data_IF_014994862867
#
_entry.id   IF_014994862867
#
_cell.length_a   1.000
_cell.length_b   1.000
_cell.length_c   1.000
_cell.angle_alpha   90.00
_cell.angle_beta   90.00
_cell.angle_gamma   90.00
#
_symmetry.space_group_name_H-M   'P 1'
#
loop_
_entity.id
_entity.type
_entity.pdbx_description
1 polymer ?
#
# COMPACT_ATOMS: atom_id res chain seq x y z
N UNK A 1 2.91 -9.97 -9.14
CA UNK A 1 2.11 -10.87 -9.19
C UNK A 1 1.51 -11.68 -7.77
N UNK A 2 2.21 -11.38 -6.34
CA UNK A 2 1.05 -11.43 -5.09
C UNK A 2 -0.02 -10.70 -5.17
N UNK A 3 0.12 -9.05 -5.29
CA UNK A 3 -1.11 -8.28 -5.43
C UNK A 3 -1.97 -8.56 -6.94
N UNK A 4 -1.65 -8.61 -8.02
CA UNK A 4 -2.84 -9.01 -8.63
C UNK A 4 -3.31 -10.26 -8.29
N UNK A 5 -2.44 -11.20 -7.71
CA UNK A 5 -3.60 -12.31 -7.76
C UNK A 5 -4.95 -12.70 -6.27
N UNK A 6 -4.04 -11.63 -5.35
CA UNK A 6 -4.96 -10.96 -4.22
C UNK A 6 -6.14 -10.14 -4.84
N UNK A 7 -5.99 -9.10 -5.46
CA UNK A 7 -7.28 -8.34 -5.93
C UNK A 7 -8.42 -9.32 -6.89
N UNK A 8 -7.66 -10.74 -7.82
CA UNK A 8 -8.82 -11.34 -8.34
C UNK A 8 -9.43 -12.19 -8.06
N UNK A 9 -9.24 -12.19 -6.69
CA UNK A 9 -10.00 -13.33 -5.48
C UNK A 9 -11.33 -12.23 -5.00
N UNK A 10 -11.99 -12.91 -5.15
CA UNK A 10 -13.23 -11.56 -3.92
C UNK A 10 -13.43 -12.48 -2.84
N UNK A 11 -12.87 -13.67 -2.31
CA UNK A 11 -13.44 -14.41 -1.46
C UNK A 11 -11.97 -14.06 -0.42
N UNK A 12 -12.46 -13.60 1.24
CA UNK A 12 -11.37 -13.12 1.64
C UNK A 12 -10.61 -13.90 2.54
N UNK A 13 -11.44 -15.39 2.76
CA UNK A 13 -10.23 -16.95 2.49
C UNK A 13 -9.22 -16.82 1.66
N UNK A 14 -9.59 -16.78 0.87
CA UNK A 14 -8.76 -16.99 -0.38
C UNK A 14 -7.60 -15.76 -0.65
N UNK A 15 -7.74 -14.86 -0.68
CA UNK A 15 -6.92 -13.71 -0.42
C UNK A 15 -5.98 -14.27 0.85
N UNK A 16 -6.24 -14.21 1.93
CA UNK A 16 -5.87 -14.66 3.07
C UNK A 16 -4.88 -15.74 2.56
N UNK A 17 -5.25 -16.55 2.53
CA UNK A 17 -4.63 -17.94 1.79
C UNK A 17 -3.28 -17.92 1.06
N UNK A 18 -3.40 -16.77 -0.12
CA UNK A 18 -2.04 -16.24 -0.84
C UNK A 18 -1.10 -15.59 -0.30
N UNK A 19 -1.92 -14.59 0.48
CA UNK A 19 -0.68 -13.92 1.53
C UNK A 19 0.16 -14.91 2.55
N UNK A 20 -0.60 -15.67 3.17
CA UNK A 20 0.08 -16.41 4.22
C UNK A 20 1.09 -17.72 3.32
N UNK A 21 0.72 -17.92 1.78
CA UNK A 21 1.76 -18.90 1.34
C UNK A 21 3.00 -18.09 0.74
N UNK A 22 2.54 -16.08 0.47
CA UNK A 22 3.69 -15.97 0.27
C UNK A 22 4.86 -15.35 1.17
N UNK A 23 4.20 -15.48 2.59
CA UNK A 23 5.17 -15.54 3.93
C UNK A 23 5.60 -16.49 4.37
N UNK A 24 4.75 -17.68 3.86
CA UNK A 24 5.25 -18.75 4.93
C UNK A 24 6.54 -19.31 4.02
N UNK A 25 6.30 -19.34 2.67
CA UNK A 25 6.46 -20.60 1.59
C UNK A 25 8.11 -19.53 0.57
N UNK A 26 7.87 -18.51 0.45
CA UNK A 26 8.08 -17.89 -0.61
C UNK A 26 8.97 -16.95 -0.09
N UNK A 27 8.90 -16.25 1.35
CA UNK A 27 9.67 -14.98 2.62
C UNK A 27 10.44 -15.20 3.32
N UNK A 28 9.74 -16.61 3.51
CA UNK A 28 10.69 -17.25 5.00
C UNK A 28 11.81 -16.77 4.89
N UNK A 29 12.50 -16.76 6.05
CA UNK A 29 14.00 -16.88 6.86
C UNK A 29 14.73 -15.80 6.63
N UNK A 30 13.57 -14.62 5.40
CA UNK A 30 13.67 -13.41 5.43
C UNK A 30 13.95 -11.90 6.12
N UNK A 31 14.38 -10.98 5.93
CA UNK A 31 13.80 -9.67 6.88
C UNK A 31 12.62 -9.58 5.97
N UNK A 32 11.02 -9.86 6.98
CA UNK A 32 9.86 -9.18 6.37
C UNK A 32 9.92 -7.91 6.47
N UNK A 33 10.24 -7.08 6.88
CA UNK A 33 10.33 -5.60 6.88
C UNK A 33 10.03 -4.78 5.61
N UNK A 34 10.91 -4.98 4.52
CA UNK A 34 11.00 -4.87 2.78
C UNK A 34 9.83 -5.25 2.06
N UNK A 35 9.01 -6.04 2.61
CA UNK A 35 7.85 -6.65 2.14
C UNK A 35 6.86 -6.25 2.76
N UNK A 36 6.57 -6.30 4.14
CA UNK A 36 5.71 -5.71 4.82
C UNK A 36 5.43 -4.25 4.72
N UNK A 37 6.04 -3.31 4.77
CA UNK A 37 5.86 -1.69 4.31
C UNK A 37 5.43 -1.74 3.04
N UNK A 38 5.65 -2.58 2.24
CA UNK A 38 4.86 -2.13 0.82
C UNK A 38 3.49 -3.15 0.99
N UNK A 39 3.17 -4.25 1.74
CA UNK A 39 1.85 -5.00 1.83
C UNK A 39 0.92 -4.22 2.98
N UNK A 40 1.39 -3.40 4.06
CA UNK A 40 1.25 -2.54 4.52
C UNK A 40 1.39 -0.90 4.71
N UNK A 41 1.13 -0.05 3.01
CA UNK A 41 2.12 1.06 3.28
C UNK A 41 1.34 2.31 4.08
N UNK A 42 0.42 1.93 4.72
CA UNK A 42 -0.50 3.10 5.67
C UNK A 42 0.26 2.82 6.92
N UNK A 43 0.63 1.80 7.39
CA UNK A 43 1.67 1.86 8.53
C UNK A 43 3.00 2.36 8.69
N UNK A 44 3.53 2.12 7.17
CA UNK A 44 5.14 2.83 7.22
C UNK A 44 5.40 3.68 7.72
N UNK A 45 6.18 4.22 8.59
CA UNK A 45 6.41 5.28 9.32
C UNK A 45 7.58 5.64 9.04
N UNK A 46 8.66 4.61 8.86
CA UNK A 46 10.36 5.26 8.42
C UNK A 46 10.09 5.81 7.17
N UNK A 47 8.93 5.39 6.02
CA UNK A 47 9.55 6.40 4.78
C UNK A 47 8.63 7.48 5.29
N UNK A 48 9.29 8.89 4.80
CA UNK A 48 8.54 10.23 4.60
C UNK A 48 7.79 10.05 3.65
N UNK A 49 6.03 11.03 4.42
CA UNK A 49 5.34 11.18 3.03
C UNK A 49 5.59 11.43 2.15
N UNK A 50 5.12 11.25 0.81
CA UNK A 50 5.78 11.16 -0.36
C UNK A 50 5.29 12.60 -0.81
N UNK A 51 4.39 13.45 -0.22
CA UNK A 51 3.50 14.75 -0.27
C UNK A 51 2.79 14.61 -1.42
N UNK A 52 2.66 13.48 -2.44
CA UNK A 52 1.46 13.58 -3.24
C UNK A 52 0.29 12.98 -3.30
N UNK A 53 -0.67 13.89 -3.37
CA UNK A 53 -2.15 13.05 -3.90
C UNK A 53 -2.60 12.90 -5.39
N UNK A 54 -3.51 12.34 -5.58
CA UNK A 54 -3.87 11.94 -6.70
C UNK A 54 -3.43 12.75 -7.78
N UNK A 55 -4.36 14.63 -7.67
CA UNK A 55 -3.49 15.21 -8.68
C UNK A 55 -2.39 15.54 -9.05
N UNK A 56 -1.78 15.78 -7.75
CA UNK A 56 -0.24 16.08 -8.00
C UNK A 56 0.71 14.43 -8.69
N UNK A 57 0.08 13.89 -8.28
CA UNK A 57 0.73 12.46 -9.45
C UNK A 57 0.52 12.50 -10.30
N UNK A 58 -0.76 12.42 -10.68
CA UNK A 58 -1.33 12.98 -11.80
C UNK A 58 -0.94 13.93 -12.66
N UNK A 59 -0.50 15.01 -12.60
CA UNK A 59 0.39 16.14 -13.28
C UNK A 59 2.53 15.45 -13.15
N UNK A 60 2.52 14.69 -11.73
CA UNK A 60 3.87 14.17 -12.15
C UNK A 60 3.92 12.84 -13.32
N UNK A 61 2.86 11.97 -13.28
CA UNK A 61 2.62 11.26 -14.66
C UNK A 61 2.76 11.86 -15.79
N UNK A 62 1.71 13.24 -16.00
CA UNK A 62 2.11 14.10 -17.37
C UNK A 62 3.79 14.42 -17.85
N UNK A 63 4.46 15.12 -16.90
CA UNK A 63 5.46 15.49 -16.83
C UNK A 63 6.40 14.70 -17.25
N UNK A 64 6.60 13.35 -16.42
CA UNK A 64 7.60 12.38 -16.27
C UNK A 64 7.33 11.22 -18.04
N UNK A 65 5.85 10.74 -18.24
CA UNK A 65 6.00 10.40 -19.73
C UNK A 65 5.96 11.12 -20.37
N UNK A 66 6.34 12.78 -20.46
CA UNK A 66 6.75 13.97 -21.54
C UNK A 66 5.39 13.72 -22.84
N UNK A 67 4.30 13.68 -22.03
CA UNK A 67 3.34 13.59 -22.99
C UNK A 67 2.55 15.32 -22.78
N UNK A 68 2.24 15.64 -24.18
CA UNK A 68 1.95 17.32 -24.56
C UNK A 68 0.50 17.36 -23.46
N UNK A 69 0.29 18.45 -22.72
CA UNK A 69 -0.23 18.77 -21.55
C UNK A 69 -2.26 18.81 -22.16
N UNK A 70 -2.70 18.96 -23.12
CA UNK A 70 -3.58 19.35 -24.05
C UNK A 70 -4.14 17.52 -24.53
N UNK A 71 -2.99 17.20 -24.54
CA UNK A 71 -3.09 15.54 -25.36
C UNK A 71 -4.59 14.69 -24.23
N UNK A 72 -5.15 13.80 -24.76
CA UNK A 72 -6.00 12.97 -24.51
C UNK A 72 -5.73 12.59 -23.15
N UNK A 73 -4.75 11.74 -23.16
CA UNK A 73 -3.99 10.80 -22.13
C UNK A 73 -3.59 12.08 -20.83
N UNK A 74 -2.72 13.21 -21.00
CA UNK A 74 -2.69 13.98 -20.33
C UNK A 74 -4.26 14.48 -19.66
N UNK A 75 -5.25 15.17 -20.49
CA UNK A 75 -6.35 15.76 -19.59
C UNK A 75 -6.85 14.53 -19.18
N UNK A 76 -6.94 12.97 -19.32
CA UNK A 76 -7.49 12.03 -18.69
C UNK A 76 -7.04 11.86 -17.05
N UNK A 77 -5.80 11.62 -17.22
CA UNK A 77 -5.04 11.92 -16.44
C UNK A 77 -5.39 12.93 -14.87
N UNK A 78 -4.94 14.06 -15.39
CA UNK A 78 -5.51 15.13 -14.36
C UNK A 78 -6.84 15.27 -14.25
N UNK A 79 -7.39 14.87 -15.15
CA UNK A 79 -9.55 14.82 -15.19
C UNK A 79 -10.20 13.78 -14.58
N UNK A 80 -9.12 12.73 -13.83
CA UNK A 80 -9.72 11.27 -13.42
C UNK A 80 -10.84 10.70 -12.51
N UNK A 81 -11.18 12.54 -11.76
CA UNK A 81 -12.17 12.32 -11.16
C UNK A 81 -14.10 12.25 -12.45
N UNK A 82 -13.69 13.26 -13.68
CA UNK A 82 -14.46 13.61 -14.22
C UNK A 82 -15.31 12.54 -14.84
N UNK A 83 -17.02 12.42 -14.46
CA UNK A 83 -17.48 11.08 -14.73
C UNK A 83 -18.59 11.33 -16.02
N UNK A 84 -17.78 12.76 -16.70
CA UNK A 84 -18.75 12.70 -17.99
C UNK A 84 -19.06 11.59 -18.81
N UNK A 85 -20.17 11.75 -19.56
CA UNK A 85 -20.48 10.43 -20.32
C UNK A 85 -20.05 9.68 -21.78
N UNK A 86 -18.76 10.18 -21.82
CA UNK A 86 -17.30 10.16 -22.39
C UNK A 86 -16.24 8.89 -21.48
N UNK A 87 -16.04 9.49 -20.13
CA UNK A 87 -15.40 8.77 -19.50
C UNK A 87 -15.32 7.18 -19.14
N UNK A 88 -14.40 6.58 -18.83
CA UNK A 88 -14.72 5.23 -18.77
C UNK A 88 -14.81 4.22 -17.60
N UNK A 89 -15.15 3.29 -18.26
CA UNK A 89 -15.26 2.26 -16.43
C UNK A 89 -14.50 2.64 -15.42
N UNK A 90 -13.24 3.36 -15.28
CA UNK A 90 -12.57 3.23 -14.17
C UNK A 90 -12.36 5.20 -13.69
N UNK A 91 -13.37 5.87 -13.92
CA UNK A 91 -14.10 6.99 -13.76
C UNK A 91 -13.96 7.11 -12.33
N UNK A 92 -13.26 8.00 -11.32
CA UNK A 92 -13.41 8.11 -10.08
C UNK A 92 -12.09 7.06 -9.18
N UNK A 93 -11.21 6.40 -10.01
CA UNK A 93 -10.19 5.13 -9.61
C UNK A 93 -8.96 5.92 -10.26
N UNK A 94 -8.09 6.93 -9.71
CA UNK A 94 -6.87 7.51 -10.50
C UNK A 94 -6.11 6.25 -10.82
N UNK A 95 -5.81 5.30 -10.13
CA UNK A 95 -5.18 4.82 -10.29
C UNK A 95 -5.34 3.56 -11.34
N UNK A 96 -6.50 3.36 -11.54
CA UNK A 96 -7.24 2.23 -12.69
C UNK A 96 -6.89 3.66 -13.54
N UNK A 97 -7.38 4.69 -13.76
CA UNK A 97 -7.37 5.88 -14.94
C UNK A 97 -5.73 5.60 -15.39
N UNK A 98 -4.83 5.92 -14.46
CA UNK A 98 -3.36 5.96 -15.19
C UNK A 98 -2.72 4.97 -15.50
N UNK A 99 -3.55 3.30 -15.08
CA UNK A 99 -3.32 2.00 -15.63
C UNK A 99 -3.57 2.10 -17.37
N UNK A 100 -5.01 2.49 -17.82
CA UNK A 100 -5.22 2.77 -18.85
C UNK A 100 -4.52 3.53 -19.59
N UNK A 101 -3.89 4.39 -19.33
CA UNK A 101 -3.05 5.38 -20.11
C UNK A 101 -1.57 4.39 -20.05
N UNK A 102 -0.68 3.75 -18.54
CA UNK A 102 0.37 3.00 -18.96
C UNK A 102 0.28 2.05 -19.89
N UNK A 103 -0.41 1.47 -19.70
CA UNK A 103 -0.66 -0.24 -20.68
C UNK A 103 -0.61 0.29 -22.18
N UNK A 104 -0.72 1.65 -22.88
CA UNK A 104 -0.43 1.66 -24.37
C UNK A 104 0.96 1.93 -24.17
N UNK A 105 2.33 1.98 -23.48
CA UNK A 105 3.21 2.97 -22.98
C UNK A 105 4.55 1.52 -22.30
N UNK A 106 3.84 1.20 -21.38
CA UNK A 106 4.65 -0.09 -20.67
C UNK A 106 4.36 -1.22 -21.51
N UNK A 107 5.13 -2.25 -20.99
CA UNK A 107 5.18 -3.82 -21.25
C UNK A 107 4.76 -4.20 -20.30
N UNK A 108 3.50 -5.21 -20.37
CA UNK A 108 3.36 -6.18 -19.79
C UNK A 108 4.10 -7.10 -18.82
N UNK A 109 5.21 -7.48 -19.07
CA UNK A 109 6.37 -8.37 -18.62
C UNK A 109 7.09 -7.29 -17.71
N UNK A 110 7.01 -7.97 -16.70
CA UNK A 110 8.20 -7.41 -15.67
C UNK A 110 9.45 -7.28 -16.52
N UNK A 111 10.42 -6.20 -15.87
CA UNK A 111 12.03 -6.13 -16.16
C UNK A 111 12.63 -6.81 -15.26
N UNK A 112 12.12 -7.29 -14.29
CA UNK A 112 12.76 -8.17 -13.25
C UNK A 112 12.81 -7.29 -12.22
N UNK A 113 12.21 -6.48 -11.85
CA UNK A 113 12.26 -5.22 -10.87
C UNK A 113 11.94 -6.36 -9.05
N UNK A 114 13.08 -6.07 -8.40
CA UNK A 114 13.36 -7.05 -7.00
C UNK A 114 12.59 -5.35 -6.31
N UNK A 115 12.38 -6.48 -4.92
CA UNK A 115 11.79 -6.19 -3.81
C UNK A 115 12.72 -4.64 -3.19
N UNK A 116 13.76 -4.72 -3.71
CA UNK A 116 15.04 -3.76 -3.05
C UNK A 116 15.38 -2.31 -3.97
N UNK A 117 14.96 -3.13 -4.92
CA UNK A 117 14.85 -1.75 -6.25
C UNK A 117 13.60 -1.15 -6.01
N UNK A 118 12.41 -2.15 -6.00
CA UNK A 118 10.57 -1.20 -5.39
C UNK A 118 11.27 -0.07 -4.55
N UNK A 119 11.60 -0.65 -3.41
CA UNK A 119 11.88 0.21 -2.16
C UNK A 119 12.72 1.06 -1.89
N UNK A 120 13.89 0.81 -3.29
CA UNK A 120 14.90 2.13 -3.20
C UNK A 120 13.98 3.29 -3.86
N UNK A 121 13.50 2.91 -4.88
CA UNK A 121 12.88 3.71 -6.32
C UNK A 121 11.95 4.26 -4.90
N UNK A 122 10.68 3.98 -4.12
CA UNK A 122 9.82 4.73 -3.28
C UNK A 122 10.75 5.41 -2.09
N UNK A 123 11.64 4.96 -1.87
CA UNK A 123 12.82 6.05 -0.87
C UNK A 123 13.25 7.13 -1.69
N UNK A 124 14.04 7.01 -2.63
CA UNK A 124 14.88 8.10 -3.55
C UNK A 124 12.80 8.92 -3.78
N UNK A 125 11.68 8.43 -3.84
CA UNK A 125 10.83 9.18 -4.73
C UNK A 125 10.24 10.24 -2.94
N UNK A 126 10.41 9.54 -1.71
CA UNK A 126 9.94 10.05 -0.51
C UNK A 126 11.03 11.17 0.10
N UNK A 127 12.74 10.99 -0.34
CA UNK A 127 13.75 12.36 0.05
C UNK A 127 13.40 13.24 -1.27
N UNK A 128 12.81 12.79 -2.32
CA UNK A 128 12.90 13.93 -3.63
C UNK A 128 12.16 15.37 -3.28
N UNK A 129 12.85 16.30 -4.09
CA UNK A 129 12.16 17.76 -3.94
C UNK A 129 11.07 17.71 -5.30
N UNK A 130 10.15 18.57 -5.69
CA UNK A 130 8.94 18.72 -6.30
C UNK A 130 9.86 18.61 -7.82
N UNK A 131 10.87 18.86 -8.29
CA UNK A 131 11.44 18.45 -9.69
C UNK A 131 12.01 17.42 -9.98
N UNK A 132 12.79 16.81 -9.08
CA UNK A 132 13.34 15.22 -8.88
C UNK A 132 12.26 14.30 -8.75
N UNK A 133 11.33 14.74 -8.32
CA UNK A 133 9.89 13.84 -8.71
C UNK A 133 10.06 13.45 -9.70
N UNK A 134 10.19 14.06 -10.91
CA UNK A 134 9.62 13.63 -12.02
C UNK A 134 10.51 12.84 -12.76
N UNK A 135 11.80 12.90 -12.35
CA UNK A 135 13.43 11.98 -13.03
C UNK A 135 12.97 11.33 -12.09
N UNK A 136 12.47 10.67 -11.17
CA UNK A 136 12.40 9.25 -9.86
C UNK A 136 10.99 8.47 -10.87
N UNK A 137 9.93 9.44 -11.04
CA UNK A 137 8.63 8.89 -11.42
C UNK A 137 9.07 8.24 -12.58
N UNK A 138 9.94 9.01 -14.14
CA UNK A 138 10.49 8.62 -15.22
C UNK A 138 11.58 7.42 -15.01
N UNK A 139 11.64 7.15 -14.00
CA UNK A 139 12.88 6.65 -13.73
C UNK A 139 11.91 4.67 -13.47
N UNK A 140 10.97 5.27 -12.61
CA UNK A 140 10.13 3.96 -12.24
C UNK A 140 9.42 3.56 -13.39
N UNK A 141 8.50 4.36 -14.42
CA UNK A 141 8.04 4.00 -15.26
C UNK A 141 8.77 3.20 -16.57
N UNK A 142 10.21 3.77 -16.62
CA UNK A 142 11.15 2.69 -17.02
C UNK A 142 11.55 1.64 -16.40
N UNK A 143 11.36 1.38 -15.66
CA UNK A 143 11.91 0.17 -14.68
C UNK A 143 10.41 -1.23 -14.32
N UNK A 144 9.51 -0.80 -14.99
CA UNK A 144 8.55 -1.31 -14.48
C UNK A 144 7.51 -1.84 -15.17
N UNK A 145 7.03 -2.87 -15.45
CA UNK A 145 5.39 -3.05 -16.46
C UNK A 145 4.70 -2.29 -16.16
N UNK A 146 3.34 -1.77 -16.56
CA UNK A 146 2.20 -1.09 -16.10
C UNK A 146 1.77 -2.32 -14.98
N UNK A 147 1.87 -3.47 -14.62
CA UNK A 147 1.49 -3.87 -13.63
C UNK A 147 2.33 -3.61 -12.01
N UNK A 148 3.39 -3.59 -12.23
CA UNK A 148 3.99 -3.39 -11.37
C UNK A 148 4.11 -1.66 -10.82
N UNK A 149 3.72 -1.14 -11.66
CA UNK A 149 3.31 0.95 -11.88
C UNK A 149 1.97 1.11 -11.11
N UNK A 150 1.06 0.09 -11.08
CA UNK A 150 -0.27 -0.04 -10.57
C UNK A 150 -0.05 0.09 -9.17
N UNK A 151 0.70 -0.97 -8.83
CA UNK A 151 1.08 -1.02 -7.37
C UNK A 151 1.90 -0.12 -6.76
N UNK A 152 2.97 0.56 -7.39
CA UNK A 152 3.61 1.59 -6.78
C UNK A 152 2.92 2.83 -6.68
N UNK A 153 2.09 3.32 -7.90
CA UNK A 153 0.95 4.12 -7.51
C UNK A 153 0.04 3.98 -6.49
N UNK A 154 -0.43 2.52 -5.92
CA UNK A 154 -1.23 2.68 -5.22
C UNK A 154 -0.04 2.67 -3.42
N UNK A 155 1.19 1.96 -3.34
CA UNK A 155 1.75 2.36 -2.57
C UNK A 155 1.98 3.49 -2.32
N UNK A 156 2.11 4.84 -2.84
CA UNK A 156 2.74 6.21 -2.71
C UNK A 156 1.13 6.63 -2.32
N UNK A 157 -0.01 6.29 -2.71
CA UNK A 157 -0.71 6.79 -2.17
C UNK A 157 -1.57 5.84 -1.16
N UNK A 158 -1.29 5.34 -0.59
CA UNK A 158 -0.92 4.54 0.68
C UNK A 158 -2.27 3.79 0.56
N UNK A 159 -3.09 3.15 -0.55
CA UNK A 159 -4.11 2.87 -0.56
C UNK A 159 -4.15 1.49 -1.74
N UNK A 160 -3.87 0.41 -1.03
CA UNK A 160 -3.42 -1.05 -2.25
C UNK A 160 -5.30 -1.67 -2.58
N UNK A 161 -6.64 -0.95 -2.24
CA UNK A 161 -7.55 -1.53 -2.55
C UNK A 161 -7.88 -3.22 -2.04
N UNK A 162 -6.82 -3.90 -1.76
CA UNK A 162 -6.44 -5.05 -1.55
C UNK A 162 -7.77 -6.07 -1.56
N UNK A 163 -8.72 -5.22 -0.42
CA UNK A 163 -10.03 -5.91 0.77
C UNK A 163 -9.36 -6.60 1.71
N UNK A 164 -7.83 -6.89 2.31
CA UNK A 164 -7.26 -6.80 3.12
C UNK A 164 -6.65 -6.27 4.41
N UNK A 165 -7.48 -5.86 5.56
CA UNK A 165 -7.10 -4.91 6.83
C UNK A 165 -5.73 -5.63 7.56
N UNK A 166 -5.50 -4.65 7.69
CA UNK A 166 -4.12 -4.55 8.63
C UNK A 166 -4.40 -5.71 9.50
N UNK A 167 -5.49 -5.44 10.33
CA UNK A 167 -5.74 -7.47 11.19
C UNK A 167 -5.38 -8.46 10.70
N UNK A 168 -6.23 -8.75 9.59
CA UNK A 168 -5.48 -9.94 8.92
C UNK A 168 -4.30 -10.25 8.49
N UNK A 169 -3.74 -9.44 8.12
CA UNK A 169 -2.52 -9.30 7.33
C UNK A 169 -1.24 -9.76 8.84
N UNK A 170 -1.48 -9.29 9.66
CA UNK A 170 -1.16 -9.59 11.21
C UNK A 170 -1.47 -10.46 11.70
N UNK A 171 -2.23 -11.22 11.78
CA UNK A 171 -2.59 -12.46 11.97
C UNK A 171 -1.97 -13.57 10.90
N UNK A 172 -2.21 -13.30 9.74
CA UNK A 172 -1.27 -14.09 8.90
C UNK A 172 -0.06 -14.04 8.79
N UNK A 173 0.51 -13.05 9.45
CA UNK A 173 2.20 -12.84 9.49
C UNK A 173 2.46 -13.69 11.07
N UNK A 174 1.68 -13.27 12.32
CA UNK A 174 2.64 -13.66 13.68
C UNK A 174 1.05 -13.44 14.42
N UNK A 175 1.18 -14.46 15.23
CA UNK A 175 -0.64 -14.38 16.27
C UNK A 175 -0.60 -13.16 16.60
N UNK A 176 0.60 -12.65 17.45
CA UNK A 176 0.81 -11.32 18.07
C UNK A 176 1.24 -9.85 17.83
N UNK A 177 1.44 -10.33 16.15
CA UNK A 177 1.70 -8.93 15.64
C UNK A 177 1.06 -8.04 15.78
N UNK A 178 -0.22 -8.37 15.91
CA UNK A 178 -1.21 -6.83 15.99
C UNK A 178 -1.26 -6.07 17.27
N UNK A 179 -0.97 -7.25 18.16
CA UNK A 179 -0.57 -6.39 19.58
C UNK A 179 0.67 -5.72 20.12
N UNK A 180 2.00 -5.97 19.30
CA UNK A 180 3.15 -5.90 19.19
C UNK A 180 2.87 -4.10 18.51
N UNK A 181 2.18 -4.34 17.30
CA UNK A 181 2.03 -3.05 16.80
C UNK A 181 1.18 -1.94 17.21
N UNK A 182 0.09 -2.31 17.83
CA UNK A 182 -0.50 -1.23 18.59
C UNK A 182 0.44 -0.95 19.98
N UNK A 183 1.18 -1.31 20.51
CA UNK A 183 2.07 -0.99 21.77
C UNK A 183 2.98 -0.33 21.55
N UNK A 184 3.70 -0.17 19.98
CA UNK A 184 4.79 0.30 19.38
C UNK A 184 4.70 1.38 18.71
N UNK A 185 3.12 1.37 18.00
CA UNK A 185 3.49 1.97 16.33
C UNK A 185 4.76 1.55 15.57
N UNK A 186 5.36 0.55 15.63
CA UNK A 186 7.04 0.49 14.84
C UNK A 186 6.49 -1.12 13.96
N UNK A 187 6.34 -0.51 12.85
CA UNK A 187 6.15 -2.23 11.94
C UNK A 187 7.19 -2.49 11.72
N UNK A 188 8.36 -1.98 11.80
CA UNK A 188 10.06 -2.77 11.96
C UNK A 188 10.27 -3.54 12.78
N UNK A 189 10.13 -2.60 14.22
CA UNK A 189 10.16 -3.42 15.40
C UNK A 189 9.31 -4.69 15.48
N UNK A 190 8.03 -5.09 14.33
CA UNK A 190 7.27 -5.86 15.03
C UNK A 190 7.36 -7.38 13.83
N UNK A 191 8.35 -6.89 12.76
CA UNK A 191 9.33 -7.52 11.86
C UNK A 191 10.40 -8.76 12.43
N UNK A 192 10.76 -7.49 12.92
CA UNK A 192 12.32 -8.09 13.54
C UNK A 192 12.16 -9.05 14.74
N UNK A 193 11.04 -8.38 15.54
CA UNK A 193 10.79 -9.05 17.16
C UNK A 193 10.15 -10.37 16.70
N UNK A 194 9.24 -10.58 15.54
CA UNK A 194 8.12 -11.44 15.12
C UNK A 194 8.65 -11.95 14.05
N UNK A 195 10.05 -12.38 13.41
CA UNK A 195 10.08 -13.28 12.53
C UNK A 195 9.71 -14.67 12.16
N UNK A 196 9.99 -15.67 13.66
CA UNK A 196 9.16 -16.77 14.04
C UNK A 196 7.96 -16.47 14.37
N UNK A 197 7.58 -17.21 13.51
CA UNK A 197 5.74 -17.55 13.56
C UNK A 197 5.31 -18.77 15.25
N UNK A 198 6.41 -19.55 15.58
CA UNK A 198 6.11 -20.59 16.38
C UNK A 198 6.55 -20.25 17.67
N UNK A 199 7.08 -18.83 17.98
CA UNK A 199 7.61 -17.99 19.34
C UNK A 199 7.06 -17.21 19.32
N UNK A 200 5.98 -17.60 20.23
CA UNK A 200 5.09 -16.24 21.30
C UNK A 200 6.00 -15.18 21.75
N UNK A 201 5.67 -13.75 21.74
CA UNK A 201 6.32 -12.78 23.29
C UNK A 201 5.36 -13.45 24.01
N UNK A 202 6.38 -13.18 25.22
CA UNK A 202 5.92 -12.82 26.75
C UNK A 202 5.43 -11.16 26.39
N UNK A 203 4.35 -11.49 27.31
CA UNK A 203 3.28 -10.26 27.51
C UNK A 203 4.64 -9.07 27.94
N UNK A 204 4.35 -8.02 26.90
CA UNK A 204 4.93 -6.83 27.29
C UNK A 204 4.00 -5.78 27.47
N UNK A 205 4.43 -4.94 28.76
CA UNK A 205 3.53 -3.74 29.27
C UNK A 205 3.81 -2.50 28.48
N UNK A 206 2.93 -1.09 28.10
CA UNK A 206 3.43 -0.29 27.46
C UNK A 206 4.70 0.29 28.19
N UNK A 207 5.47 0.98 27.39
CA UNK A 207 6.67 1.30 27.74
C UNK A 207 6.29 2.78 27.98
N UNK A 208 6.76 3.49 29.04
CA UNK A 208 7.04 5.35 29.03
C UNK A 208 7.80 5.80 27.89
N UNK A 209 6.91 6.55 27.36
CA UNK A 209 7.32 7.85 26.19
C UNK A 209 7.32 6.84 24.86
N UNK A 210 6.88 5.60 25.21
CA UNK A 210 6.30 5.02 23.53
C UNK A 210 5.50 5.43 23.10
N UNK A 211 4.62 5.53 22.14
CA UNK A 211 3.65 5.62 21.36
C UNK A 211 3.13 4.37 21.17
N UNK A 212 1.50 4.57 21.72
CA UNK A 212 0.84 3.25 21.42
C UNK A 212 -0.85 3.95 20.43
N UNK A 213 -1.37 3.32 20.29
CA UNK A 213 -2.46 3.04 19.19
C UNK A 213 -3.54 3.47 20.33
N UNK A 214 -4.38 5.06 19.82
CA UNK A 214 -5.37 5.20 21.25
C UNK A 214 -6.72 4.06 20.98
N UNK A 215 -7.22 4.05 22.06
CA UNK A 215 -8.69 3.62 21.94
C UNK A 215 -9.49 4.15 21.49
N UNK A 216 -10.54 3.68 20.23
CA UNK A 216 -11.18 4.26 19.66
C UNK A 216 -12.81 3.85 20.44
N UNK A 217 -14.08 4.68 20.12
CA UNK A 217 -15.05 4.44 20.62
C UNK A 217 -15.76 4.11 19.54
N UNK A 218 -16.66 3.01 19.97
CA UNK A 218 -17.72 2.70 18.68
C UNK A 218 -18.94 3.90 18.76
N UNK A 219 -19.08 4.31 17.29
CA UNK A 219 -20.62 4.85 17.19
C UNK A 219 -22.05 3.82 18.03
N UNK A 220 -22.67 4.05 19.14
CA UNK A 220 -23.82 3.81 19.73
C UNK A 220 -24.91 4.54 19.31
N UNK A 221 -26.29 4.27 18.65
CA UNK A 221 -27.12 5.50 18.44
C UNK A 221 -28.05 5.21 19.12
N UNK A 222 -28.44 4.38 20.46
CA UNK A 222 -28.70 5.25 21.10
C UNK A 222 -28.27 4.88 22.82
N UNK A 223 -29.36 5.25 23.91
CA UNK A 223 -28.70 4.37 25.34
C UNK A 223 -29.02 3.44 25.17
N UNK A 224 -30.14 2.38 25.09
CA UNK A 224 -30.61 1.00 25.24
C UNK A 224 -29.32 0.15 24.57
N UNK A 225 -28.99 0.15 23.72
CA UNK A 225 -27.83 -0.51 22.48
C UNK A 225 -26.39 -0.04 23.43
N UNK A 226 -26.43 1.09 23.96
CA UNK A 226 -25.09 1.31 24.84
C UNK A 226 -24.88 0.84 26.27
N UNK A 227 -26.11 0.14 27.04
CA UNK A 227 -26.40 -0.37 28.22
C UNK A 227 -26.13 -1.94 27.81
N UNK A 228 -26.78 -2.56 26.65
CA UNK A 228 -26.57 -3.83 26.41
C UNK A 228 -25.17 -4.10 26.03
N UNK A 229 -24.43 -3.58 25.66
CA UNK A 229 -22.87 -3.78 24.93
C UNK A 229 -21.82 -3.55 26.81
N UNK A 230 -22.41 -2.55 27.77
CA UNK A 230 -21.60 -2.77 29.18
C UNK A 230 -21.92 -3.58 29.35
N UNK A 231 -22.80 -4.62 29.60
CA UNK A 231 -23.31 -5.78 30.32
C UNK A 231 -22.99 -6.86 30.12
N UNK A 232 -22.56 -7.34 28.87
CA UNK A 232 -21.48 -8.17 28.25
C UNK A 232 -20.25 -8.22 28.49
#
# INVERSE_FOLDING_TARGET
MLFDSIERNSKPGMKRKMLRKFLNEYYQGRDYYPAMRLILPALDKERNSYGMKQQMLAKCLVDALGVAKDSPDALKLVGWRDGGKKNGKNTGNFVLVAVEVLTRRQSETSFGLTLEDANHLLDRLAAAEKQENIMVMREMINKTSWKEMKWMLSIILKDLHLGLGEKAVFADFHPDAEHLYNMTMDLKGVCEKLHDRSKRLERQDLTIGAVARPQLASRIPNVEQAWKKVRE
#
